data_IF_302675478010
#
_entry.id   IF_302675478010
#
_cell.length_a   1.000
_cell.length_b   1.000
_cell.length_c   1.000
_cell.angle_alpha   90.00
_cell.angle_beta   90.00
_cell.angle_gamma   90.00
#
_symmetry.space_group_name_H-M   'P 1'
#
loop_
_entity.id
_entity.type
_entity.pdbx_description
1 polymer ?
#
# COMPACT_ATOMS: atom_id res chain seq x y z
N UNK A 1 -17.40 1.71 32.81
CA UNK A 1 -17.61 0.53 31.64
C UNK A 1 -18.32 1.40 30.21
N UNK A 2 -19.20 1.87 29.97
CA UNK A 2 -19.80 2.52 28.98
C UNK A 2 -19.17 3.60 28.23
N UNK A 3 -18.64 4.09 28.67
CA UNK A 3 -17.59 5.63 28.03
C UNK A 3 -16.42 4.77 27.33
N UNK A 4 -15.45 3.68 27.84
CA UNK A 4 -14.74 2.75 27.30
C UNK A 4 -15.23 2.02 26.51
N UNK A 5 -16.29 1.49 25.98
CA UNK A 5 -17.07 0.82 24.79
C UNK A 5 -17.27 2.09 23.90
N UNK A 6 -18.03 2.87 24.04
CA UNK A 6 -18.09 4.16 23.32
C UNK A 6 -17.15 4.87 22.80
N UNK A 7 -16.33 5.20 23.29
CA UNK A 7 -14.55 5.21 22.50
C UNK A 7 -14.37 4.40 21.55
N UNK A 8 -14.56 2.82 22.28
CA UNK A 8 -13.82 1.91 21.09
C UNK A 8 -14.60 1.76 19.96
N UNK A 9 -16.06 1.26 20.17
CA UNK A 9 -16.88 1.46 19.13
C UNK A 9 -16.43 3.00 17.99
N UNK A 10 -16.96 4.59 18.61
CA UNK A 10 -16.12 5.16 17.41
C UNK A 10 -14.84 5.26 17.21
N UNK A 11 -13.73 4.56 17.43
CA UNK A 11 -12.33 4.49 17.15
C UNK A 11 -13.10 3.09 16.01
N UNK A 12 -13.98 2.22 16.30
CA UNK A 12 -13.96 1.39 15.08
C UNK A 12 -14.42 2.11 13.81
N UNK A 13 -15.69 2.63 14.25
CA UNK A 13 -16.67 3.31 13.09
C UNK A 13 -15.56 4.45 12.28
N UNK A 14 -14.43 5.14 12.94
CA UNK A 14 -13.50 5.91 12.07
C UNK A 14 -12.53 4.95 11.53
N UNK A 15 -12.04 3.58 11.83
CA UNK A 15 -11.51 3.23 11.26
C UNK A 15 -12.03 2.26 10.22
N UNK A 16 -13.02 1.83 9.61
CA UNK A 16 -13.93 1.33 9.30
C UNK A 16 -14.16 2.16 8.06
N UNK A 17 -14.53 3.76 8.40
CA UNK A 17 -15.34 4.69 7.38
C UNK A 17 -13.74 5.44 6.63
N UNK A 18 -12.51 5.01 7.31
CA UNK A 18 -11.22 6.06 6.56
C UNK A 18 -10.40 4.50 6.22
N UNK A 19 -11.02 3.12 6.08
CA UNK A 19 -9.83 2.11 5.43
C UNK A 19 -9.66 2.61 3.84
N UNK A 20 -8.74 2.73 3.87
CA UNK A 20 -7.97 2.91 1.97
C UNK A 20 -9.15 2.24 1.19
N UNK A 21 -9.00 2.85 0.32
CA UNK A 21 -9.63 1.60 -1.06
C UNK A 21 -7.97 1.84 -2.22
N UNK A 22 -8.66 0.57 -2.96
CA UNK A 22 -7.51 0.55 -4.02
C UNK A 22 -6.92 1.93 -4.89
N UNK A 23 -7.68 2.81 -5.20
CA UNK A 23 -7.70 4.12 -6.08
C UNK A 23 -6.57 5.14 -4.79
N UNK A 24 -7.11 4.81 -3.59
CA UNK A 24 -6.58 5.74 -2.77
C UNK A 24 -5.06 5.70 -2.58
N UNK A 25 -4.99 3.81 -2.51
CA UNK A 25 -3.56 3.38 -2.57
C UNK A 25 -2.56 4.05 -3.87
N UNK A 26 -3.00 3.98 -5.01
CA UNK A 26 -2.79 3.78 -6.16
C UNK A 26 -2.21 5.73 -6.56
N UNK A 27 -3.13 6.56 -5.19
CA UNK A 27 -2.50 8.00 -5.36
C UNK A 27 -1.60 8.04 -4.64
N UNK A 28 -1.36 6.94 -3.61
CA UNK A 28 -0.26 7.73 -2.65
C UNK A 28 0.61 7.03 -3.27
N UNK A 29 1.14 5.86 -3.81
CA UNK A 29 1.81 5.63 -4.91
C UNK A 29 2.80 6.73 -5.72
N UNK A 30 1.47 7.21 -6.06
CA UNK A 30 1.65 8.11 -7.39
C UNK A 30 2.57 9.33 -7.01
N UNK A 31 1.59 9.94 -5.70
CA UNK A 31 2.64 10.62 -5.30
C UNK A 31 3.36 11.02 -4.27
N UNK A 32 3.93 9.69 -3.65
CA UNK A 32 5.41 9.21 -3.00
C UNK A 32 6.52 9.35 -3.99
N UNK A 33 6.18 8.76 -5.45
CA UNK A 33 6.54 8.71 -6.12
C UNK A 33 7.60 10.02 -6.79
N UNK A 34 6.47 10.69 -7.33
CA UNK A 34 7.10 12.09 -7.37
C UNK A 34 7.77 12.59 -6.41
N UNK A 35 7.70 12.44 -5.12
CA UNK A 35 8.00 13.55 -4.14
C UNK A 35 9.18 12.60 -3.55
N UNK A 36 9.04 11.48 -2.11
CA UNK A 36 9.70 11.29 -1.59
C UNK A 36 10.31 9.94 -1.76
N UNK A 37 9.65 9.06 -2.88
CA UNK A 37 10.48 7.59 -3.45
C UNK A 37 12.34 7.73 -4.20
N UNK A 38 12.70 8.34 -4.13
CA UNK A 38 14.08 8.47 -4.79
C UNK A 38 15.21 8.89 -3.12
N UNK A 39 14.25 9.37 -2.06
CA UNK A 39 15.21 9.87 -0.67
C UNK A 39 14.64 8.30 -0.02
N UNK A 40 14.00 8.01 0.66
CA UNK A 40 13.73 6.83 1.23
C UNK A 40 14.03 5.21 0.15
N UNK A 41 13.51 5.20 -0.32
CA UNK A 41 13.33 3.80 -1.31
C UNK A 41 14.25 3.61 -2.69
N UNK A 42 15.12 4.62 -2.45
CA UNK A 42 16.01 4.49 -3.98
C UNK A 42 17.43 3.58 -3.84
N UNK A 43 17.24 3.44 -2.44
CA UNK A 43 18.47 2.38 -2.66
C UNK A 43 17.65 0.87 -2.27
N UNK A 44 16.03 0.55 -2.03
CA UNK A 44 15.44 -0.60 -2.21
C UNK A 44 14.83 -0.75 -3.34
N UNK A 45 14.95 -1.84 -3.90
CA UNK A 45 14.75 -2.67 -4.99
C UNK A 45 13.48 -2.17 -5.40
N UNK A 46 12.53 -1.23 -5.10
CA UNK A 46 11.21 -0.98 -5.00
C UNK A 46 11.47 0.48 -5.61
N UNK A 47 12.03 1.30 -4.92
CA UNK A 47 12.88 2.44 -5.77
C UNK A 47 13.59 2.76 -6.91
N UNK A 48 14.65 1.56 -6.98
CA UNK A 48 15.04 1.34 -8.58
C UNK A 48 14.66 0.59 -9.62
N UNK A 49 13.06 -0.30 -9.20
CA UNK A 49 12.10 -0.45 -10.20
C UNK A 49 11.15 0.41 -10.27
N UNK A 50 10.82 1.68 -9.75
CA UNK A 50 10.05 3.11 -9.68
C UNK A 50 10.72 3.42 -10.73
N UNK A 51 12.10 4.02 -10.38
CA UNK A 51 12.93 4.70 -11.03
C UNK A 51 13.24 4.46 -12.47
N UNK A 52 13.19 3.07 -12.88
CA UNK A 52 13.66 2.28 -14.21
C UNK A 52 12.35 2.73 -15.07
N UNK A 53 11.31 2.27 -13.86
CA UNK A 53 9.47 2.04 -14.62
C UNK A 53 8.94 3.70 -14.99
N UNK A 54 10.05 4.96 -15.16
CA UNK A 54 9.62 6.03 -14.74
C UNK A 54 7.72 6.09 -15.59
N UNK A 55 7.30 5.19 -16.75
CA UNK A 55 6.95 5.08 -17.65
C UNK A 55 5.91 4.16 -17.07
N UNK A 56 6.28 2.86 -16.69
CA UNK A 56 5.68 1.58 -16.19
C UNK A 56 4.81 1.61 -15.27
N UNK A 57 4.63 2.84 -14.60
CA UNK A 57 4.47 3.27 -12.74
C UNK A 57 2.95 2.83 -13.44
N UNK A 58 2.16 3.25 -14.60
CA UNK A 58 0.96 3.11 -15.09
C UNK A 58 0.46 1.14 -14.93
N UNK A 59 1.92 0.43 -15.33
CA UNK A 59 1.89 -0.75 -15.22
C UNK A 59 1.59 -1.64 -13.54
N UNK A 60 2.77 -1.11 -12.91
CA UNK A 60 2.44 -1.62 -11.28
C UNK A 60 1.31 -0.83 -10.64
N UNK A 61 0.66 0.31 -11.31
CA UNK A 61 -0.62 0.96 -10.32
C UNK A 61 -1.89 0.24 -11.06
N UNK A 62 -1.96 -1.02 -12.16
CA UNK A 62 -2.91 -1.89 -12.66
C UNK A 62 -3.29 -2.45 -11.57
N UNK A 63 -5.17 -2.66 -11.86
CA UNK A 63 -5.25 -3.69 -10.86
C UNK A 63 -4.99 -5.17 -10.85
N UNK A 64 -4.17 -5.70 -12.05
CA UNK A 64 -3.51 -7.14 -12.11
C UNK A 64 -2.04 -7.27 -11.32
N UNK A 65 -1.08 -5.97 -11.44
CA UNK A 65 0.17 -5.92 -10.47
C UNK A 65 -0.44 -5.51 -9.33
N UNK A 66 -1.62 -5.01 -8.60
CA UNK A 66 -1.94 -4.36 -7.20
C UNK A 66 -3.11 -5.47 -6.75
N UNK A 67 -2.68 -5.89 -6.03
CA UNK A 67 -3.84 -6.87 -4.89
C UNK A 67 -4.19 -6.24 -3.84
N UNK A 68 -5.83 -5.97 -3.70
CA UNK A 68 -5.69 -5.65 -1.90
C UNK A 68 -6.97 -6.75 -1.45
N UNK A 69 -6.40 -7.29 -0.21
CA UNK A 69 -6.70 -7.25 1.14
C UNK A 69 -7.47 -7.11 1.89
N UNK A 70 -8.87 -6.76 1.64
CA UNK A 70 -9.46 -5.87 2.82
C UNK A 70 -10.02 -7.21 4.02
N UNK A 71 -9.68 -5.98 5.42
CA UNK A 71 -9.78 -6.74 6.83
C UNK A 71 -10.78 -5.82 7.25
N UNK A 72 -11.15 -5.07 6.69
CA UNK A 72 -12.77 -4.33 7.67
C UNK A 72 -12.24 -2.78 7.93
N UNK A 73 -11.38 -2.97 8.89
CA UNK A 73 -10.49 -1.99 9.38
C UNK A 73 -9.25 -1.81 8.95
N UNK A 74 -8.41 -2.60 8.12
CA UNK A 74 -7.66 -2.01 7.55
C UNK A 74 -7.39 -3.04 6.51
N UNK A 75 -6.74 -2.88 5.34
CA UNK A 75 -6.18 -3.39 4.44
C UNK A 75 -4.59 -3.77 4.13
N UNK A 76 -4.44 -4.83 3.22
CA UNK A 76 -2.68 -5.01 2.89
C UNK A 76 -3.01 -5.07 1.27
N UNK A 77 -2.00 -4.06 0.84
CA UNK A 77 -1.73 -3.92 -0.51
C UNK A 77 -0.49 -4.56 -1.01
N UNK A 78 -0.73 -5.55 -1.85
CA UNK A 78 0.57 -6.18 -2.32
C UNK A 78 0.32 -5.77 -3.62
N UNK A 79 2.01 -5.37 -4.09
CA UNK A 79 2.35 -5.11 -5.45
C UNK A 79 3.06 -6.01 -5.80
N UNK A 80 3.11 -6.90 -6.53
CA UNK A 80 3.52 -7.63 -7.92
C UNK A 80 4.03 -7.64 -9.05
N UNK A 81 5.16 -7.15 -9.00
CA UNK A 81 5.33 -6.47 -10.96
C UNK A 81 5.16 -8.10 -11.31
N UNK A 82 5.83 -8.94 -11.52
CA UNK A 82 5.92 -10.25 -12.02
C UNK A 82 4.69 -10.76 -12.31
N UNK A 83 3.77 -11.05 -11.74
CA UNK A 83 2.32 -11.18 -11.68
C UNK A 83 2.45 -12.55 -10.49
N UNK A 84 1.48 -13.52 -10.50
CA UNK A 84 0.80 -14.70 -9.49
C UNK A 84 2.65 -15.64 -10.18
N UNK A 85 3.23 -15.64 -10.54
CA UNK A 85 4.13 -16.27 -11.28
C UNK A 85 5.78 -16.30 -10.89
N UNK A 86 6.01 -15.06 -9.88
CA UNK A 86 6.98 -14.03 -9.49
C UNK A 86 7.02 -14.07 -7.86
N UNK A 87 6.56 -15.75 -7.13
CA UNK A 87 6.59 -15.66 -5.56
C UNK A 87 7.42 -14.56 -4.69
N UNK A 88 8.88 -13.99 -5.29
CA UNK A 88 9.92 -13.22 -4.22
C UNK A 88 9.72 -12.23 -4.46
N UNK A 89 9.23 -11.20 -5.52
CA UNK A 89 9.82 -9.85 -5.75
C UNK A 89 8.56 -9.10 -5.68
N UNK A 90 7.82 -9.30 -4.47
CA UNK A 90 6.12 -8.82 -3.72
C UNK A 90 6.66 -7.46 -2.54
N UNK A 91 5.90 -6.54 -2.56
CA UNK A 91 5.97 -5.29 -1.89
C UNK A 91 4.52 -5.32 -1.03
N UNK A 92 4.75 -5.21 0.10
CA UNK A 92 3.02 -4.95 0.73
C UNK A 92 3.39 -4.22 1.50
N UNK A 93 1.89 -3.35 1.59
CA UNK A 93 1.82 -2.36 2.32
C UNK A 93 0.84 -2.57 3.47
N UNK A 94 0.61 -1.67 4.37
CA UNK A 94 -0.37 -1.85 5.35
C UNK A 94 -1.35 -0.21 5.28
N UNK A 95 -2.65 -0.59 5.02
CA UNK A 95 -3.40 0.66 4.60
C UNK A 95 -4.09 0.40 5.77
N UNK A 96 -4.43 1.64 6.88
CA UNK A 96 -5.04 1.62 7.94
C UNK A 96 -5.17 3.49 8.00
N UNK A 97 -6.60 3.55 8.45
CA UNK A 97 -6.66 4.76 8.81
C UNK A 97 -7.14 6.21 7.93
N UNK A 98 -6.60 5.77 6.49
CA UNK A 98 -6.33 6.79 5.52
C UNK A 98 -4.17 6.90 4.61
N UNK A 99 -3.96 5.72 5.93
CA UNK A 99 -2.06 5.99 5.41
C UNK A 99 -1.65 4.81 5.13
N UNK A 100 -0.89 4.77 4.85
CA UNK A 100 -0.32 3.45 3.65
C UNK A 100 1.72 3.30 4.73
N UNK A 101 1.24 2.22 5.37
CA UNK A 101 2.94 1.49 5.52
C UNK A 101 3.74 0.24 5.00
N UNK A 102 4.69 0.72 4.40
CA UNK A 102 5.43 -0.60 4.00
C UNK A 102 5.59 -1.58 4.97
N UNK A 103 5.39 -2.61 4.99
CA UNK A 103 5.22 -4.00 5.73
C UNK A 103 6.62 -5.20 5.60
N UNK A 104 6.47 -4.77 4.28
CA UNK A 104 7.12 -6.73 3.69
C UNK A 104 7.95 -5.81 2.52
N UNK A 105 9.02 -6.40 2.13
CA UNK A 105 10.34 -5.72 1.06
C UNK A 105 10.33 -7.67 0.39
N UNK A 106 10.71 -7.42 -1.02
CA UNK A 106 10.91 -8.41 -1.50
C UNK A 106 12.58 -8.97 -1.24
N UNK A 107 11.96 -10.38 -1.19
CA UNK A 107 13.34 -10.95 0.02
C UNK A 107 14.13 -10.91 -1.38
N UNK A 108 15.32 -10.77 -1.84
CA UNK A 108 16.66 -10.61 -3.16
C UNK A 108 17.58 -11.69 -2.63
#
# INVERSE_FOLDING_TARGET
>A
MRIGLVLLLTVAGVLYLYNPNLQDFQEYVRTQASTHLQRELGNTALGQAFTRAGSDLAALLTRKATRRDNYYFWSIYTIDPDGDDGEQDYWRFLGIGGQFFLIERPRR
#
